data_IF_692243688636
#
_entry.id   IF_692243688636
#
_cell.length_a   1.000
_cell.length_b   1.000
_cell.length_c   1.000
_cell.angle_alpha   90.00
_cell.angle_beta   90.00
_cell.angle_gamma   90.00
#
_symmetry.space_group_name_H-M   'P 1'
#
loop_
_entity.id
_entity.type
_entity.pdbx_description
1 polymer ?
#
# COMPACT_ATOMS: atom_id res chain seq x y z
N UNK A 1 -75.13 -25.50 -13.65
CA UNK A 1 -74.49 -26.88 -14.41
C UNK A 1 -73.42 -26.97 -13.94
N UNK A 2 -72.82 -28.39 -14.08
CA UNK A 2 -71.75 -28.90 -12.91
C UNK A 2 -71.50 -28.37 -11.42
N UNK A 3 -71.12 -29.04 -10.37
CA UNK A 3 -70.42 -30.37 -10.24
C UNK A 3 -69.03 -29.66 -9.95
N UNK A 4 -68.04 -30.54 -8.88
CA UNK A 4 -68.07 -31.07 -7.47
C UNK A 4 -67.54 -30.70 -6.91
N UNK A 5 -67.50 -30.76 -5.34
CA UNK A 5 -67.09 -32.15 -4.20
C UNK A 5 -66.83 -32.02 -2.98
N UNK A 6 -66.57 -32.65 -2.11
CA UNK A 6 -65.82 -32.73 -1.06
C UNK A 6 -64.24 -33.32 -0.81
N UNK A 7 -63.99 -32.92 0.92
CA UNK A 7 -63.03 -33.55 1.34
C UNK A 7 -61.69 -32.94 1.51
N UNK A 8 -61.37 -32.28 3.15
CA UNK A 8 -61.14 -33.51 4.22
C UNK A 8 -59.97 -34.28 4.50
N UNK A 9 -59.37 -34.56 5.19
CA UNK A 9 -57.78 -35.29 5.18
C UNK A 9 -57.97 -36.24 5.91
N UNK A 10 -57.04 -37.32 6.17
CA UNK A 10 -55.59 -36.82 7.10
C UNK A 10 -54.28 -37.10 6.50
N UNK A 11 -53.25 -36.93 7.39
CA UNK A 11 -52.53 -37.21 8.74
C UNK A 11 -52.43 -38.39 9.22
N UNK A 12 -50.81 -38.93 9.48
CA UNK A 12 -50.35 -39.97 9.53
C UNK A 12 -50.17 -41.00 9.27
N UNK A 13 -48.42 -41.25 8.63
CA UNK A 13 -47.87 -42.37 9.13
C UNK A 13 -46.81 -42.60 9.71
N UNK A 14 -46.45 -43.05 10.39
CA UNK A 14 -45.04 -43.44 11.28
C UNK A 14 -43.97 -44.06 10.58
N UNK A 15 -42.67 -43.59 10.83
CA UNK A 15 -41.53 -44.57 9.92
C UNK A 15 -40.32 -44.38 10.93
N UNK A 16 -40.41 -45.32 11.98
CA UNK A 16 -39.89 -45.76 12.79
C UNK A 16 -38.41 -46.34 12.55
N UNK A 17 -37.30 -45.79 12.00
CA UNK A 17 -35.95 -46.49 11.44
C UNK A 17 -35.27 -46.18 12.94
N UNK A 18 -35.04 -47.51 13.74
CA UNK A 18 -33.82 -47.28 15.08
C UNK A 18 -32.51 -47.95 14.26
N UNK A 19 -31.49 -47.08 15.29
CA UNK A 19 -29.74 -47.56 14.82
C UNK A 19 -29.24 -46.85 13.54
N UNK A 20 -28.07 -46.43 13.90
CA UNK A 20 -27.09 -46.33 15.03
C UNK A 20 -26.15 -44.99 15.33
N UNK A 21 -26.22 -44.83 16.44
CA UNK A 21 -25.65 -44.00 17.15
C UNK A 21 -24.17 -44.36 16.73
N UNK A 22 -23.21 -43.98 15.83
CA UNK A 22 -21.50 -43.92 15.44
C UNK A 22 -21.41 -42.86 16.37
N UNK A 23 -20.86 -43.08 17.67
CA UNK A 23 -20.00 -42.61 18.54
C UNK A 23 -18.98 -42.33 17.90
N UNK A 24 -18.74 -40.79 17.85
CA UNK A 24 -17.32 -40.12 17.96
C UNK A 24 -16.78 -40.56 18.83
N UNK A 25 -16.05 -41.44 18.42
CA UNK A 25 -14.56 -41.64 19.67
C UNK A 25 -13.79 -39.97 19.42
N UNK A 26 -14.06 -39.63 20.32
CA UNK A 26 -13.04 -37.98 20.60
C UNK A 26 -11.88 -38.84 20.91
N UNK A 27 -11.03 -38.46 20.03
CA UNK A 27 -9.60 -38.62 19.87
C UNK A 27 -8.85 -37.38 20.83
N UNK A 28 -8.79 -37.89 22.17
CA UNK A 28 -8.46 -37.03 23.02
C UNK A 28 -6.73 -37.43 23.12
N UNK A 29 -6.22 -36.36 22.15
CA UNK A 29 -4.92 -36.10 21.87
C UNK A 29 -5.15 -35.00 23.10
N UNK A 30 -3.82 -35.78 24.04
CA UNK A 30 -3.07 -35.21 25.29
C UNK A 30 -1.62 -35.26 24.49
N UNK A 31 -1.69 -34.18 23.97
CA UNK A 31 -0.32 -33.78 23.25
C UNK A 31 0.35 -32.52 24.54
N UNK A 32 0.83 -33.16 25.29
CA UNK A 32 2.22 -32.45 26.47
C UNK A 32 3.66 -32.33 25.78
N UNK A 33 3.39 -31.39 24.61
CA UNK A 33 4.30 -31.21 24.23
C UNK A 33 5.41 -29.94 25.14
N UNK A 34 6.42 -30.46 26.07
CA UNK A 34 7.34 -29.75 26.25
C UNK A 34 7.86 -28.81 25.42
N UNK A 35 8.18 -27.55 25.25
CA UNK A 35 9.54 -27.03 24.48
C UNK A 35 9.07 -27.17 23.09
N UNK A 36 7.56 -27.11 22.51
CA UNK A 36 7.48 -26.09 21.47
C UNK A 36 7.39 -24.53 21.70
N UNK A 37 7.84 -23.51 21.40
CA UNK A 37 7.86 -22.36 21.20
C UNK A 37 6.90 -22.27 19.77
N UNK A 38 5.18 -22.19 20.04
CA UNK A 38 4.48 -22.24 18.64
C UNK A 38 5.14 -20.61 18.40
N UNK A 39 6.08 -20.65 17.12
CA UNK A 39 6.42 -19.65 16.35
C UNK A 39 4.51 -18.91 16.01
N UNK A 40 5.19 -17.71 16.56
CA UNK A 40 3.56 -17.19 16.63
C UNK A 40 2.77 -16.97 15.40
N UNK A 41 1.29 -17.11 14.88
CA UNK A 41 0.65 -17.43 13.56
C UNK A 41 0.81 -15.87 13.03
N UNK A 42 1.17 -14.74 13.86
CA UNK A 42 1.30 -13.37 13.37
C UNK A 42 2.01 -13.38 12.11
N UNK A 43 3.18 -14.19 11.69
CA UNK A 43 3.26 -14.09 10.37
C UNK A 43 2.57 -14.37 8.54
N UNK A 44 1.73 -15.30 9.27
CA UNK A 44 0.60 -15.65 8.45
C UNK A 44 -0.68 -14.52 7.82
N UNK A 45 -0.69 -13.58 8.87
CA UNK A 45 -1.67 -12.39 8.54
C UNK A 45 -0.55 -11.16 7.97
N UNK A 46 0.89 -11.44 8.14
CA UNK A 46 1.36 -10.08 7.83
C UNK A 46 1.48 -10.47 6.10
N UNK A 47 0.87 -11.31 5.40
CA UNK A 47 1.15 -11.49 4.09
C UNK A 47 -0.47 -11.52 3.74
N UNK A 48 -1.10 -10.73 4.03
CA UNK A 48 -2.59 -9.96 3.70
C UNK A 48 -2.27 -8.66 3.60
N UNK A 49 -2.29 -9.10 2.07
CA UNK A 49 -2.03 -7.69 1.10
C UNK A 49 -1.69 -5.73 1.74
N UNK A 50 -0.18 -5.53 2.23
CA UNK A 50 0.12 -4.51 2.15
C UNK A 50 0.87 -4.31 1.12
N UNK A 51 -0.01 -4.09 -0.11
CA UNK A 51 1.20 -4.62 -1.73
C UNK A 51 1.16 -2.91 -1.61
N UNK A 52 2.79 -2.32 -1.39
CA UNK A 52 3.38 -1.18 -1.45
C UNK A 52 3.56 -1.15 -2.88
N UNK A 53 3.78 -1.97 -4.03
CA UNK A 53 3.96 -1.53 -5.72
C UNK A 53 3.19 -0.49 -6.04
N UNK A 54 1.91 0.05 -5.75
CA UNK A 54 1.34 1.23 -6.31
C UNK A 54 2.15 2.06 -5.78
N UNK A 55 3.20 2.28 -4.61
CA UNK A 55 3.70 3.41 -4.08
C UNK A 55 4.74 3.90 -4.82
N UNK A 56 5.56 2.87 -5.93
CA UNK A 56 6.47 2.63 -6.64
C UNK A 56 6.75 4.05 -7.69
N UNK A 57 7.69 3.97 -7.94
CA UNK A 57 7.54 5.16 -8.94
C UNK A 57 8.80 5.39 -10.17
N UNK A 58 8.77 4.97 -11.11
CA UNK A 58 9.81 4.88 -12.33
C UNK A 58 10.04 5.93 -12.61
N UNK A 59 9.27 7.25 -12.37
CA UNK A 59 8.82 8.61 -13.38
C UNK A 59 9.18 8.77 -15.00
N UNK A 60 8.36 7.43 -15.35
CA UNK A 60 8.56 7.81 -17.18
C UNK A 60 6.81 7.79 -17.34
N UNK A 61 6.01 8.44 -16.65
CA UNK A 61 4.63 8.75 -16.56
C UNK A 61 4.69 10.78 -16.10
N UNK A 62 4.62 11.81 -16.74
CA UNK A 62 4.37 12.53 -16.11
C UNK A 62 2.79 12.70 -14.98
N UNK A 63 1.92 11.95 -15.60
CA UNK A 63 0.96 11.86 -14.39
C UNK A 63 1.12 11.61 -12.91
N UNK A 64 2.12 10.91 -13.17
CA UNK A 64 2.72 10.28 -11.61
C UNK A 64 2.82 11.45 -10.10
N UNK A 65 3.09 12.56 -10.98
CA UNK A 65 3.18 13.57 -10.21
C UNK A 65 1.95 14.39 -9.01
N UNK A 66 1.04 13.47 -9.57
CA UNK A 66 -0.36 13.81 -8.48
C UNK A 66 -0.29 12.89 -7.53
N UNK A 67 0.53 11.76 -7.27
CA UNK A 67 0.44 11.20 -6.26
C UNK A 67 1.78 11.51 -5.40
N UNK A 68 2.46 12.44 -5.32
CA UNK A 68 3.49 13.28 -4.70
C UNK A 68 2.89 14.36 -3.71
N UNK A 69 3.18 14.85 -2.61
CA UNK A 69 2.95 15.92 -2.01
C UNK A 69 4.03 16.83 -1.09
N UNK A 70 3.67 18.20 -1.68
CA UNK A 70 4.33 18.86 -1.45
C UNK A 70 4.64 19.79 0.07
N UNK A 71 5.96 19.57 0.86
CA UNK A 71 5.84 19.65 2.51
C UNK A 71 5.18 21.40 2.46
N UNK A 72 5.57 22.58 1.43
CA UNK A 72 4.83 24.25 1.44
C UNK A 72 3.48 23.94 1.65
N UNK A 73 2.84 23.16 0.72
CA UNK A 73 1.35 22.90 0.56
C UNK A 73 1.15 22.63 1.56
N UNK A 74 1.19 21.28 2.09
CA UNK A 74 0.79 20.33 3.54
C UNK A 74 1.06 21.07 4.86
N UNK A 75 2.07 21.95 4.75
CA UNK A 75 1.99 22.70 6.18
C UNK A 75 1.86 24.03 5.47
N UNK A 76 1.26 24.42 4.79
CA UNK A 76 0.86 25.92 4.87
C UNK A 76 1.32 27.00 5.00
N UNK A 77 2.94 26.22 4.40
CA UNK A 77 3.76 28.01 4.16
C UNK A 77 3.46 28.44 2.72
N UNK A 78 3.43 29.85 2.73
CA UNK A 78 3.42 30.22 1.14
C UNK A 78 5.43 30.90 1.11
N UNK A 79 5.35 29.42 0.57
CA UNK A 79 6.86 30.00 0.17
C UNK A 79 7.02 28.22 -0.78
N UNK A 80 7.39 28.72 -1.63
CA UNK A 80 7.44 27.13 -2.87
C UNK A 80 9.27 27.56 -3.11
N UNK A 81 9.84 26.04 -2.21
CA UNK A 81 11.13 25.93 -2.36
C UNK A 81 11.72 25.40 -3.66
N UNK A 82 10.85 25.23 -4.55
CA UNK A 82 11.30 24.69 -5.93
C UNK A 82 11.05 25.71 -7.12
N UNK A 83 11.74 25.69 -8.00
CA UNK A 83 12.05 26.50 -8.87
C UNK A 83 11.48 25.85 -9.95
N UNK A 84 11.49 24.35 -10.03
CA UNK A 84 11.39 23.23 -11.10
C UNK A 84 10.57 21.83 -10.24
N UNK A 85 9.89 21.83 -10.22
CA UNK A 85 9.35 20.26 -10.18
C UNK A 85 8.66 19.60 -10.98
N UNK A 86 8.56 18.80 -11.86
CA UNK A 86 8.52 18.03 -12.52
C UNK A 86 8.85 16.62 -12.71
N UNK A 87 7.81 15.49 -13.15
CA UNK A 87 8.22 14.23 -13.23
C UNK A 87 8.09 14.23 -15.34
N UNK A 88 9.51 13.59 -15.79
CA UNK A 88 8.96 13.11 -17.29
C UNK A 88 9.04 14.30 -18.04
N UNK A 89 9.40 15.30 -18.10
CA UNK A 89 9.17 16.54 -18.74
C UNK A 89 10.71 17.52 -18.75
N UNK A 90 11.78 17.65 -17.62
CA UNK A 90 12.97 18.25 -17.94
C UNK A 90 13.54 17.11 -17.92
N UNK A 91 13.42 16.40 -17.06
CA UNK A 91 14.36 14.90 -17.73
C UNK A 91 13.62 13.84 -17.73
N UNK A 92 13.71 13.26 -18.69
CA UNK A 92 12.73 11.80 -19.40
C UNK A 92 12.80 10.60 -18.12
N UNK A 93 12.28 9.56 -17.92
CA UNK A 93 12.41 8.57 -16.98
C UNK A 93 13.02 9.29 -15.46
N UNK A 94 12.63 10.46 -14.55
CA UNK A 94 13.03 11.27 -13.53
C UNK A 94 11.85 12.24 -13.52
N UNK A 95 11.78 12.29 -11.74
CA UNK A 95 11.42 13.45 -11.07
C UNK A 95 12.76 14.55 -11.01
N UNK A 96 12.66 15.78 -11.47
CA UNK A 96 13.35 16.82 -11.37
C UNK A 96 12.89 17.75 -10.15
N UNK A 97 13.65 17.99 -9.27
CA UNK A 97 13.75 19.17 -7.86
C UNK A 97 14.75 20.34 -7.93
N UNK A 98 14.76 21.18 -8.82
CA UNK A 98 15.25 22.24 -8.94
C UNK A 98 14.99 23.24 -7.60
N UNK A 99 15.87 23.75 -6.85
CA UNK A 99 15.86 24.21 -5.87
C UNK A 99 15.98 25.63 -5.89
N UNK A 100 14.94 26.53 -5.22
CA UNK A 100 15.02 28.10 -5.49
C UNK A 100 16.34 28.16 -4.00
N UNK A 101 16.74 29.40 -3.80
CA UNK A 101 18.48 29.47 -2.86
C UNK A 101 17.01 29.06 -1.52
N UNK A 102 17.66 28.15 -0.71
CA UNK A 102 16.90 27.20 0.11
C UNK A 102 17.76 27.29 1.52
N UNK A 103 17.39 26.97 2.66
CA UNK A 103 18.07 26.41 3.85
C UNK A 103 17.51 25.88 4.59
N UNK A 104 18.02 25.14 5.49
CA UNK A 104 17.44 24.15 6.76
C UNK A 104 17.74 24.79 7.78
N UNK A 105 17.03 26.26 8.16
CA UNK A 105 17.48 26.44 9.50
C UNK A 105 16.33 26.94 9.97
N UNK A 106 15.83 26.37 11.47
CA UNK A 106 14.60 27.02 12.33
C UNK A 106 13.70 26.92 11.61
N UNK A 107 12.77 27.45 11.13
CA UNK A 107 11.76 27.37 10.42
C UNK A 107 11.68 27.47 8.98
N UNK A 108 12.69 27.91 8.39
CA UNK A 108 13.04 27.22 6.99
C UNK A 108 13.56 25.87 6.85
N UNK A 109 12.94 25.25 6.00
CA UNK A 109 13.11 23.86 5.23
C UNK A 109 13.34 23.83 3.71
N UNK A 110 14.13 23.21 3.52
CA UNK A 110 14.48 22.76 1.93
C UNK A 110 13.56 22.30 1.43
N UNK A 111 13.58 22.65 -0.20
CA UNK A 111 12.45 21.31 -0.75
C UNK A 111 12.26 20.20 -0.08
N UNK A 112 11.25 19.40 -0.34
CA UNK A 112 10.97 17.83 0.04
C UNK A 112 9.41 17.43 -0.44
N UNK A 113 9.89 16.71 -1.50
CA UNK A 113 8.18 16.36 -2.44
C UNK A 113 8.32 14.45 -1.25
N UNK A 114 7.05 13.96 -1.53
CA UNK A 114 6.75 12.73 -0.13
C UNK A 114 5.47 12.05 -0.71
N UNK A 115 5.60 11.17 -0.40
CA UNK A 115 4.52 9.92 -0.03
C UNK A 115 3.91 9.35 1.48
N UNK A 116 3.10 9.69 1.71
CA UNK A 116 2.45 9.34 3.29
C UNK A 116 2.76 7.12 3.24
N UNK A 117 3.67 6.87 4.25
CA UNK A 117 3.68 5.62 4.16
C UNK A 117 3.72 5.29 5.68
N UNK A 118 2.64 4.11 5.81
CA UNK A 118 2.59 3.32 7.50
C UNK A 118 2.88 1.85 7.62
N UNK A 119 3.13 1.79 8.69
CA UNK A 119 3.97 0.36 8.77
C UNK A 119 5.23 0.63 8.75
N UNK A 120 5.94 -1.27 8.89
CA UNK A 120 7.32 -1.60 8.63
C UNK A 120 7.32 -1.43 6.85
N UNK A 121 8.69 -0.44 6.60
CA UNK A 121 8.72 -0.53 4.82
C UNK A 121 10.12 -0.24 4.66
N UNK A 122 10.79 -0.80 3.46
CA UNK A 122 11.41 -0.49 3.17
C UNK A 122 11.78 0.51 1.51
N UNK A 123 12.46 1.63 1.90
CA UNK A 123 12.49 2.65 0.12
C UNK A 123 13.98 2.57 -0.05
N UNK A 124 13.69 2.50 -1.11
CA UNK A 124 15.26 2.86 -2.11
C UNK A 124 15.10 3.16 -3.16
N UNK A 125 15.62 4.75 -3.59
CA UNK A 125 15.65 6.13 -4.15
C UNK A 125 17.24 5.94 -5.41
N UNK A 126 16.94 6.15 -6.27
CA UNK A 126 18.35 6.50 -7.17
C UNK A 126 18.08 7.88 -7.17
N UNK A 127 19.35 8.87 -6.79
CA UNK A 127 19.52 9.97 -6.87
C UNK A 127 20.64 10.61 -7.47
N UNK A 128 20.35 11.56 -8.70
CA UNK A 128 21.30 12.09 -9.69
C UNK A 128 21.73 13.64 -8.89
N UNK A 129 22.62 14.14 -8.71
CA UNK A 129 22.87 15.68 -8.18
C UNK A 129 23.80 16.13 -9.39
N UNK A 130 23.46 17.14 -9.53
CA UNK A 130 24.34 18.08 -10.88
C UNK A 130 24.24 19.42 -10.44
N UNK A 131 24.98 20.18 -10.95
CA UNK A 131 25.09 21.38 -10.41
C UNK A 131 23.71 22.09 -11.73
N UNK A 132 23.05 23.37 -11.35
CA UNK A 132 22.05 23.46 -12.09
C UNK A 132 21.75 24.22 -13.62
N UNK A 133 23.57 23.95 -14.07
CA UNK A 133 23.77 24.36 -16.02
C UNK A 133 23.71 23.03 -16.10
N UNK A 134 24.47 22.16 -15.66
CA UNK A 134 24.83 20.74 -16.47
C UNK A 134 22.85 19.96 -16.60
N UNK A 135 22.09 20.54 -16.93
CA UNK A 135 21.05 19.61 -18.02
C UNK A 135 21.68 19.33 -19.21
N UNK A 136 22.37 18.16 -19.15
CA UNK A 136 23.17 17.80 -20.57
C UNK A 136 24.38 17.36 -20.39
N UNK A 137 25.21 17.10 -19.29
CA UNK A 137 26.71 16.96 -19.11
C UNK A 137 27.83 18.02 -19.08
N UNK A 138 28.84 18.12 -18.20
CA UNK A 138 29.40 18.83 -17.80
C UNK A 138 30.12 19.05 -19.24
N UNK A 139 30.29 20.40 -19.98
CA UNK A 139 31.50 20.58 -20.26
C UNK A 139 32.73 21.16 -19.53
N UNK A 140 33.81 21.75 -20.19
CA UNK A 140 35.14 21.29 -19.05
C UNK A 140 35.07 23.03 -18.54
N UNK A 141 34.53 23.59 -19.22
CA UNK A 141 35.03 25.29 -19.00
C UNK A 141 33.47 26.14 -19.22
N UNK A 142 33.31 26.35 -17.77
CA UNK A 142 31.87 27.73 -17.80
C UNK A 142 32.13 28.86 -16.21
N UNK A 143 33.34 29.02 -16.41
CA UNK A 143 33.23 30.52 -15.99
C UNK A 143 34.34 31.62 -16.25
N UNK A 144 33.17 32.93 -16.77
CA UNK A 144 33.68 33.90 -16.55
C UNK A 144 34.75 35.05 -15.37
#
# INVERSE_FOLDING_TARGET
>A
MKKLGRLIQPLFNFGSGRRAMRRALAVSTLMTVWGAELLEPRLLLSGMTDDLTPLNDEFDDASSISNWQRVNEVEHWNADQLQVWDIDQTQAGRMVLQPNTAVWYQNYRGPMAFKEVTGDFIFTTHVYVTDRDDLGGSDADDVP
#
